data_IF_575524317512
#
_entry.id   IF_575524317512
#
_cell.length_a   1.000
_cell.length_b   1.000
_cell.length_c   1.000
_cell.angle_alpha   90.00
_cell.angle_beta   90.00
_cell.angle_gamma   90.00
#
_symmetry.space_group_name_H-M   'P 1'
#
loop_
_entity.id
_entity.type
_entity.pdbx_description
1 polymer ?
#
# COMPACT_ATOMS: atom_id res chain seq x y z
N UNK A 1 -4.55 -4.23 26.58
CA UNK A 1 -2.82 -3.85 25.67
C UNK A 1 -3.03 -2.26 25.31
N UNK A 2 -2.33 -1.39 25.64
CA UNK A 2 -2.50 0.15 25.64
C UNK A 2 -2.15 0.06 24.05
N UNK A 3 -3.10 1.06 22.77
CA UNK A 3 -3.30 1.06 21.50
C UNK A 3 -2.07 1.01 20.59
N UNK A 4 -0.55 1.53 21.20
CA UNK A 4 0.53 2.15 21.01
C UNK A 4 1.42 0.90 20.38
N UNK A 5 1.43 -0.55 21.82
CA UNK A 5 2.25 -1.13 21.72
C UNK A 5 1.41 -2.19 20.43
N UNK A 6 -0.24 -1.74 20.11
CA UNK A 6 -1.13 -2.64 19.25
C UNK A 6 -0.53 -2.11 17.37
N UNK A 7 -0.67 -0.75 17.86
CA UNK A 7 -0.44 -0.21 16.38
C UNK A 7 1.29 -0.88 16.22
N UNK A 8 2.14 -0.58 17.16
CA UNK A 8 3.79 -1.07 16.58
C UNK A 8 3.74 -2.38 16.42
N UNK A 9 3.10 -3.44 16.70
CA UNK A 9 2.88 -4.93 16.52
C UNK A 9 2.60 -5.08 15.14
N UNK A 10 0.98 -4.32 15.32
CA UNK A 10 0.05 -4.82 14.05
C UNK A 10 -0.39 -3.29 13.71
N UNK A 11 0.49 -2.45 12.52
CA UNK A 11 0.33 -1.50 12.23
C UNK A 11 -1.04 -0.82 11.82
N UNK A 12 -1.83 -1.98 11.01
CA UNK A 12 -2.89 -2.24 9.93
C UNK A 12 -3.99 -2.47 10.46
N UNK A 13 -4.39 -2.84 12.34
CA UNK A 13 -5.33 -2.99 13.23
C UNK A 13 -6.04 -1.95 13.13
N UNK A 14 -7.35 -2.13 12.38
CA UNK A 14 -8.31 -1.17 12.07
C UNK A 14 -9.24 -2.00 13.21
N UNK A 15 -10.10 -1.26 14.31
CA UNK A 15 -10.79 -1.41 15.03
C UNK A 15 -12.28 -2.16 14.90
N UNK A 16 -12.73 -1.44 13.72
CA UNK A 16 -13.79 -2.16 12.81
C UNK A 16 -13.83 -3.35 12.82
N UNK A 17 -14.56 -4.36 13.31
CA UNK A 17 -14.71 -5.83 13.51
C UNK A 17 -14.98 -6.11 11.60
N UNK A 18 -16.15 -5.62 10.98
CA UNK A 18 -16.69 -5.88 9.92
C UNK A 18 -15.55 -5.08 8.63
N UNK A 19 -14.69 -4.25 8.65
CA UNK A 19 -13.62 -3.81 8.00
C UNK A 19 -12.72 -4.90 8.07
N UNK A 20 -12.19 -5.34 8.75
CA UNK A 20 -11.17 -6.11 9.17
C UNK A 20 -11.41 -7.46 8.73
N UNK A 21 -12.48 -7.97 8.51
CA UNK A 21 -13.38 -9.13 7.19
C UNK A 21 -13.44 -9.01 6.08
N UNK A 22 -13.29 -7.86 5.65
CA UNK A 22 -12.83 -7.14 4.30
C UNK A 22 -11.64 -7.36 4.08
N UNK A 23 -11.13 -6.77 5.35
CA UNK A 23 -9.32 -6.82 4.89
C UNK A 23 -9.15 -8.41 4.87
N UNK A 24 -9.22 -8.92 5.72
CA UNK A 24 -9.01 -10.29 5.38
C UNK A 24 -9.08 -11.41 4.44
N UNK A 25 -10.53 -11.27 3.72
CA UNK A 25 -10.82 -11.62 2.33
C UNK A 25 -10.09 -11.32 1.34
N UNK A 26 -9.41 -9.89 1.28
CA UNK A 26 -8.82 -9.32 0.37
C UNK A 26 -7.25 -9.74 0.24
N UNK A 27 -6.59 -9.92 1.94
CA UNK A 27 -5.78 -10.75 1.87
C UNK A 27 -5.39 -11.85 1.35
N UNK A 28 -6.07 -12.91 1.94
CA UNK A 28 -6.77 -14.26 1.66
C UNK A 28 -6.42 -14.63 0.12
N UNK A 29 -7.42 -13.77 -0.89
CA UNK A 29 -7.31 -13.97 -2.14
C UNK A 29 -5.58 -12.94 -2.62
N UNK A 30 -4.80 -12.61 -1.94
CA UNK A 30 -3.67 -11.89 -2.13
C UNK A 30 -4.15 -10.50 -3.26
N UNK A 31 -5.58 -9.72 -3.20
CA UNK A 31 -5.95 -8.44 -4.22
C UNK A 31 -5.84 -7.22 -2.96
N UNK A 32 -5.76 -6.01 -3.50
CA UNK A 32 -6.17 -5.27 -2.78
C UNK A 32 -7.83 -4.99 -2.43
N UNK A 33 -8.24 -4.29 -1.18
CA UNK A 33 -9.52 -3.97 -0.76
C UNK A 33 -10.44 -3.31 -1.80
N UNK A 34 -9.81 -2.50 -2.30
CA UNK A 34 -10.50 -1.72 -3.83
C UNK A 34 -10.99 -3.11 -5.14
N UNK A 35 -9.93 -3.94 -5.16
CA UNK A 35 -10.23 -4.83 -6.14
C UNK A 35 -11.33 -5.75 -5.38
N UNK A 36 -11.07 -6.33 -4.44
CA UNK A 36 -12.13 -7.40 -3.66
C UNK A 36 -13.37 -6.44 -3.71
N UNK A 37 -13.87 -4.94 -3.41
CA UNK A 37 -15.51 -4.02 -3.95
C UNK A 37 -15.66 -4.73 -5.02
N UNK A 38 -14.77 -4.35 -6.39
CA UNK A 38 -15.23 -4.58 -7.70
C UNK A 38 -15.84 -6.17 -7.93
N UNK A 39 -14.93 -6.56 -7.27
CA UNK A 39 -15.26 -8.19 -7.77
C UNK A 39 -16.28 -8.13 -6.93
N UNK A 40 -16.83 -7.83 -5.63
CA UNK A 40 -18.41 -8.32 -4.75
C UNK A 40 -19.35 -7.52 -5.56
N UNK A 41 -18.72 -6.66 -6.39
CA UNK A 41 -20.44 -5.78 -6.91
C UNK A 41 -20.40 -6.47 -8.52
N UNK A 42 -19.85 -7.25 -9.13
CA UNK A 42 -19.76 -7.83 -10.55
C UNK A 42 -20.04 -9.37 -9.85
N UNK A 43 -20.22 -9.81 -9.00
CA UNK A 43 -20.87 -10.94 -7.99
C UNK A 43 -22.11 -10.82 -7.97
N UNK A 44 -22.66 -9.70 -7.72
CA UNK A 44 -23.90 -9.32 -7.02
C UNK A 44 -24.56 -8.83 -7.87
N UNK A 45 -24.26 -7.97 -8.73
CA UNK A 45 -25.16 -7.30 -10.17
C UNK A 45 -24.40 -7.84 -11.48
N UNK A 46 -23.74 -9.10 -11.30
CA UNK A 46 -23.48 -9.44 -12.90
C UNK A 46 -22.63 -8.15 -13.64
N UNK A 47 -22.24 -7.01 -13.36
CA UNK A 47 -21.70 -6.00 -13.86
C UNK A 47 -21.03 -5.74 -13.78
N UNK A 48 -19.84 -5.09 -14.08
CA UNK A 48 -18.61 -4.39 -13.81
C UNK A 48 -19.04 -3.13 -13.11
N UNK A 49 -18.03 -2.89 -11.59
CA UNK A 49 -18.90 -1.42 -11.49
C UNK A 49 -17.87 0.00 -12.28
N UNK A 50 -19.38 0.73 -12.32
CA UNK A 50 -18.99 1.57 -13.44
C UNK A 50 -18.14 2.77 -12.62
N UNK A 51 -17.16 3.23 -13.67
CA UNK A 51 -16.63 3.94 -13.11
C UNK A 51 -16.77 5.24 -12.67
N UNK A 52 -17.78 6.19 -13.17
CA UNK A 52 -18.56 6.86 -12.22
C UNK A 52 -18.99 6.91 -10.74
N UNK A 53 -18.94 5.79 -10.46
CA UNK A 53 -19.54 5.35 -9.01
C UNK A 53 -18.59 4.59 -8.29
N UNK A 54 -16.93 4.29 -8.92
CA UNK A 54 -16.29 3.74 -8.33
C UNK A 54 -15.63 4.83 -6.93
N UNK A 55 -15.75 5.85 -7.36
CA UNK A 55 -14.93 6.72 -6.46
C UNK A 55 -16.01 7.35 -5.25
N UNK A 56 -17.08 6.93 -5.46
CA UNK A 56 -18.55 6.88 -4.17
C UNK A 56 -18.30 6.09 -3.41
N UNK A 57 -18.48 5.02 -3.83
CA UNK A 57 -18.63 3.72 -3.16
C UNK A 57 -17.55 3.50 -2.28
N UNK A 58 -16.04 3.50 -2.85
CA UNK A 58 -14.53 3.59 -2.69
C UNK A 58 -14.41 4.46 -1.14
N UNK A 59 -14.41 5.94 -1.29
CA UNK A 59 -14.75 7.06 -0.93
C UNK A 59 -15.54 6.32 0.89
N UNK A 60 -16.70 5.98 0.33
CA UNK A 60 -17.68 5.50 1.44
C UNK A 60 -16.94 4.68 2.58
N UNK A 61 -16.39 4.06 1.50
CA UNK A 61 -16.01 2.84 2.08
C UNK A 61 -14.64 3.05 3.29
N UNK A 62 -13.76 3.70 2.57
CA UNK A 62 -12.55 4.29 3.17
C UNK A 62 -12.54 5.32 4.08
N UNK A 63 -13.55 5.89 4.12
CA UNK A 63 -13.08 7.32 4.93
C UNK A 63 -14.93 7.85 5.98
N UNK A 64 -15.64 7.09 5.68
CA UNK A 64 -17.15 6.96 6.44
C UNK A 64 -17.30 5.39 7.02
N UNK A 65 -16.19 4.88 6.57
CA UNK A 65 -16.44 2.92 7.04
C UNK A 65 -17.42 2.06 6.80
N UNK A 66 -18.52 2.91 6.03
CA UNK A 66 -19.65 2.44 5.29
C UNK A 66 -19.47 1.17 4.03
N UNK A 67 -19.32 0.17 4.91
CA UNK A 67 -19.56 -1.65 3.96
C UNK A 67 -20.58 -1.55 3.45
N UNK A 68 -20.96 -1.41 1.97
CA UNK A 68 -22.05 -2.34 1.20
C UNK A 68 -22.00 -3.41 1.65
N UNK A 69 -23.69 -3.80 1.40
CA UNK A 69 -23.94 -5.29 2.15
C UNK A 69 -23.01 -6.27 1.34
N UNK A 70 -23.19 -6.26 0.01
CA UNK A 70 -22.38 -6.90 -1.03
C UNK A 70 -21.48 -7.31 -0.91
N UNK A 71 -20.53 -6.56 -0.15
CA UNK A 71 -19.05 -6.51 -0.23
C UNK A 71 -18.46 -6.89 1.40
N UNK A 72 -19.67 -7.51 2.13
CA UNK A 72 -19.97 -7.82 3.59
C UNK A 72 -20.00 -9.48 3.22
N UNK A 73 -21.27 -9.75 2.40
CA UNK A 73 -21.53 -11.21 1.83
C UNK A 73 -20.39 -11.62 0.93
N UNK A 74 -19.63 -10.80 0.38
CA UNK A 74 -18.95 -11.59 -0.56
C UNK A 74 -17.47 -11.53 0.20
N UNK A 75 -16.95 -10.73 1.22
CA UNK A 75 -15.84 -11.23 1.93
C UNK A 75 -16.20 -12.56 2.91
N UNK A 76 -17.58 -12.42 3.68
CA UNK A 76 -17.56 -13.75 3.99
C UNK A 76 -17.89 -14.90 3.36
N UNK A 77 -18.00 -14.74 2.33
CA UNK A 77 -18.28 -16.35 1.43
C UNK A 77 -16.65 -17.07 0.90
N UNK A 78 -15.58 -15.56 0.79
CA UNK A 78 -14.65 -16.27 0.44
C UNK A 78 -13.57 -16.72 2.14
N UNK A 79 -14.10 -16.08 2.97
CA UNK A 79 -13.21 -16.46 4.70
C UNK A 79 -14.36 -18.04 4.39
N UNK A 80 -15.74 -17.92 4.69
CA UNK A 80 -15.79 -19.50 4.32
C UNK A 80 -15.42 -20.44 3.55
N UNK A 81 -15.18 -20.03 2.08
CA UNK A 81 -14.14 -21.10 1.15
C UNK A 81 -12.75 -21.72 1.62
N UNK A 82 -12.34 -20.39 2.39
CA UNK A 82 -11.20 -20.51 2.88
C UNK A 82 -11.15 -21.56 4.41
N UNK A 83 -12.12 -21.69 4.81
CA UNK A 83 -12.30 -22.35 6.80
C UNK A 83 -12.78 -23.65 6.13
N UNK A 84 -12.74 -23.48 4.61
CA UNK A 84 -13.44 -25.33 3.80
C UNK A 84 -12.23 -25.71 3.25
N UNK A 85 -11.18 -25.33 3.25
CA UNK A 85 -10.22 -25.15 2.46
C UNK A 85 -9.77 -25.37 0.60
N UNK A 86 -11.31 -24.97 0.24
CA UNK A 86 -11.69 -25.22 -0.99
C UNK A 86 -11.17 -23.72 -1.74
N UNK A 87 -10.70 -22.73 -1.33
CA UNK A 87 -10.54 -21.53 -1.79
C UNK A 87 -9.24 -21.46 -2.80
N UNK A 88 -9.00 -20.81 -3.68
CA UNK A 88 -8.37 -21.12 -4.73
C UNK A 88 -7.46 -19.82 -4.75
N UNK A 89 -6.85 -19.22 -4.15
CA UNK A 89 -6.73 -17.72 -4.25
C UNK A 89 -5.99 -16.73 -4.90
N UNK A 90 -5.31 -17.85 -6.26
CA UNK A 90 -4.68 -17.29 -7.54
C UNK A 90 -5.47 -17.83 -8.74
N UNK A 91 -6.70 -18.20 -8.08
CA UNK A 91 -7.71 -18.60 -9.70
C UNK A 91 -7.85 -17.17 -10.56
N UNK A 92 -8.24 -16.71 -11.67
CA UNK A 92 -7.64 -15.69 -12.53
C UNK A 92 -9.21 -14.92 -12.19
N UNK A 93 -10.00 -15.49 -12.09
CA UNK A 93 -11.50 -14.88 -11.57
C UNK A 93 -11.29 -13.88 -10.42
N UNK A 94 -10.52 -13.97 -9.37
CA UNK A 94 -10.15 -13.10 -8.53
C UNK A 94 -9.21 -11.72 -9.05
N UNK A 95 -8.50 -12.06 -10.20
CA UNK A 95 -7.27 -11.47 -10.30
C UNK A 95 -7.56 -10.21 -11.99
N UNK A 96 -9.05 -10.56 -12.24
CA UNK A 96 -9.17 -9.89 -13.75
C UNK A 96 -8.69 -8.24 -13.70
N UNK A 97 -8.50 -7.90 -12.25
CA UNK A 97 -8.33 -6.13 -12.50
C UNK A 97 -6.59 -6.07 -12.48
N UNK A 98 -5.77 -7.11 -11.67
CA UNK A 98 -4.34 -6.81 -11.69
C UNK A 98 -3.92 -7.42 -13.41
N UNK A 99 -3.15 -6.35 -13.77
CA UNK A 99 -2.44 -6.66 -14.94
C UNK A 99 -1.56 -6.79 -14.93
N UNK A 100 -0.42 -7.30 -14.08
CA UNK A 100 0.66 -8.19 -13.73
C UNK A 100 0.55 -9.57 -13.12
N UNK A 101 -0.51 -9.88 -12.61
CA UNK A 101 -1.40 -10.96 -12.12
C UNK A 101 -0.78 -12.37 -12.75
N UNK A 102 -0.05 -13.23 -12.71
CA UNK A 102 0.36 -14.21 -13.65
C UNK A 102 1.45 -14.16 -14.50
N UNK A 103 2.07 -12.61 -14.61
CA UNK A 103 3.29 -12.58 -15.03
C UNK A 103 4.46 -12.99 -14.18
N UNK A 104 4.33 -14.41 -13.94
CA UNK A 104 5.83 -15.24 -13.31
C UNK A 104 7.10 -14.38 -13.85
N UNK A 105 7.91 -14.30 -12.94
CA UNK A 105 9.41 -13.99 -13.29
C UNK A 105 9.72 -15.68 -14.00
N UNK A 106 9.91 -16.46 -14.94
CA UNK A 106 10.15 -17.84 -15.00
C UNK A 106 11.54 -18.16 -15.10
N UNK A 107 11.99 -17.25 -14.56
CA UNK A 107 14.08 -17.03 -14.93
C UNK A 107 14.23 -16.73 -13.96
N UNK A 108 15.00 -17.99 -12.93
CA UNK A 108 15.56 -17.74 -11.63
C UNK A 108 16.85 -16.42 -11.76
N UNK A 109 17.87 -16.60 -12.97
CA UNK A 109 18.86 -15.74 -13.64
C UNK A 109 18.11 -14.78 -13.59
N UNK A 110 16.99 -14.54 -14.04
CA UNK A 110 16.15 -13.19 -14.82
C UNK A 110 16.07 -12.70 -13.66
N UNK A 111 15.43 -12.97 -12.45
CA UNK A 111 14.95 -12.80 -10.91
C UNK A 111 16.17 -12.48 -10.43
N UNK A 112 17.31 -12.88 -10.16
CA UNK A 112 18.65 -12.41 -9.40
C UNK A 112 19.24 -11.37 -10.15
N UNK A 113 19.38 -11.65 -11.42
CA UNK A 113 20.33 -10.28 -11.80
C UNK A 113 19.13 -8.95 -11.73
N UNK A 114 18.10 -9.20 -11.75
CA UNK A 114 16.72 -8.03 -11.32
C UNK A 114 17.27 -7.88 -9.74
N UNK A 115 17.29 -8.71 -9.32
CA UNK A 115 17.56 -8.12 -7.55
C UNK A 115 18.81 -7.14 -7.48
N UNK A 116 19.84 -7.75 -7.89
CA UNK A 116 21.54 -7.04 -7.84
C UNK A 116 20.99 -6.02 -8.55
N UNK A 117 20.32 -5.22 -9.66
CA UNK A 117 20.71 -4.12 -10.43
C UNK A 117 19.58 -3.51 -9.27
N UNK A 118 18.55 -3.67 -8.79
CA UNK A 118 17.84 -2.81 -7.96
C UNK A 118 18.58 -2.45 -6.57
N UNK A 119 19.16 -3.57 -6.02
CA UNK A 119 20.03 -3.43 -4.90
C UNK A 119 21.42 -2.40 -5.15
N UNK A 120 21.98 -2.33 -6.68
CA UNK A 120 23.15 -1.47 -6.58
C UNK A 120 22.10 -0.19 -6.65
N UNK A 121 21.14 0.24 -7.63
CA UNK A 121 20.36 1.33 -7.85
C UNK A 121 20.08 2.26 -6.11
N UNK A 122 19.36 1.46 -4.97
CA UNK A 122 19.18 1.81 -3.92
C UNK A 122 20.39 2.00 -2.97
N UNK A 123 21.51 1.50 -3.61
CA UNK A 123 23.09 1.69 -2.56
C UNK A 123 23.15 2.73 -3.11
N UNK A 124 23.88 3.05 -4.61
CA UNK A 124 23.81 4.04 -4.97
C UNK A 124 23.41 5.34 -4.97
N UNK A 125 21.94 5.47 -5.05
CA UNK A 125 20.97 6.77 -4.65
C UNK A 125 21.64 6.85 -3.16
N UNK A 126 21.10 5.85 -2.36
CA UNK A 126 21.82 6.32 -0.70
C UNK A 126 23.27 6.80 -0.65
N UNK A 127 23.78 6.21 -1.05
CA UNK A 127 25.43 6.83 -1.00
C UNK A 127 25.76 8.15 -1.73
N UNK A 128 24.86 8.38 -3.09
CA UNK A 128 24.68 9.74 -3.48
C UNK A 128 24.38 11.07 -2.85
N UNK A 129 22.85 10.75 -2.42
CA UNK A 129 22.64 11.65 -1.66
C UNK A 129 23.09 11.67 0.01
N UNK A 130 23.92 10.97 0.37
CA UNK A 130 24.03 11.26 1.36
C UNK A 130 25.62 12.33 1.15
N UNK A 131 26.65 11.86 0.34
CA UNK A 131 27.44 12.52 0.12
C UNK A 131 27.26 13.62 -0.70
N UNK A 132 25.87 14.05 -1.19
CA UNK A 132 25.22 15.69 -1.53
C UNK A 132 25.49 16.54 -0.47
N UNK A 133 24.29 15.64 0.49
CA UNK A 133 24.22 16.34 1.87
C UNK A 133 25.44 16.51 2.69
N UNK A 134 26.56 15.88 2.77
CA UNK A 134 27.71 15.89 3.49
C UNK A 134 28.37 17.01 2.93
N UNK A 135 28.52 17.32 1.76
CA UNK A 135 29.73 18.50 1.17
C UNK A 135 28.85 19.44 0.13
N UNK A 136 27.48 19.60 0.33
CA UNK A 136 26.50 20.86 -0.47
C UNK A 136 25.98 21.81 1.10
N UNK A 137 25.34 21.55 2.02
CA UNK A 137 25.35 21.93 3.21
C UNK A 137 26.32 22.08 4.40
N UNK A 138 26.42 23.27 4.36
CA UNK A 138 27.51 23.46 5.41
C UNK A 138 27.04 23.71 7.15
N UNK A 139 25.78 23.81 7.26
CA UNK A 139 24.91 23.31 8.20
C UNK A 139 23.91 23.15 8.18
N UNK A 140 23.34 21.73 8.28
CA UNK A 140 21.61 21.23 7.85
C UNK A 140 20.68 21.96 9.48
N UNK A 141 19.70 22.97 8.52
CA UNK A 141 18.58 23.34 9.60
C UNK A 141 18.06 21.72 10.31
N UNK A 142 18.20 21.51 10.87
CA UNK A 142 17.91 20.25 11.47
C UNK A 142 15.93 20.06 11.46
N UNK A 143 15.86 20.47 10.07
CA UNK A 143 13.82 20.49 9.67
C UNK A 143 13.95 19.56 8.97
N UNK A 144 12.99 18.62 8.71
CA UNK A 144 12.45 17.46 8.00
C UNK A 144 13.10 17.93 6.59
N UNK A 145 13.56 16.51 6.40
CA UNK A 145 13.94 16.68 5.28
C UNK A 145 13.26 17.02 3.02
N UNK A 146 13.58 17.93 2.57
CA UNK A 146 14.91 18.07 2.65
C UNK A 146 15.62 18.76 3.02
N UNK A 147 17.09 18.87 3.86
CA UNK A 147 17.67 19.17 4.11
C UNK A 147 18.14 20.49 3.58
N UNK A 148 17.08 21.74 4.33
CA UNK A 148 17.36 23.21 4.07
C UNK A 148 18.77 24.31 4.34
N UNK A 149 19.82 24.56 3.92
CA UNK A 149 20.76 25.34 4.75
C UNK A 149 20.05 26.34 5.90
N UNK A 150 20.87 26.40 6.82
CA UNK A 150 20.61 27.43 8.27
C UNK A 150 20.48 28.73 7.78
N UNK A 151 20.88 28.97 6.75
CA UNK A 151 21.56 30.56 6.23
C UNK A 151 20.20 30.93 5.49
N UNK A 152 19.37 30.10 4.94
CA UNK A 152 18.25 30.49 4.25
C UNK A 152 17.31 30.51 5.25
N UNK A 153 17.29 29.35 6.17
CA UNK A 153 15.86 29.62 7.23
C UNK A 153 16.41 30.96 8.25
N UNK A 154 17.58 31.05 8.66
CA UNK A 154 18.15 31.94 9.47
C UNK A 154 18.77 32.87 9.27
N UNK A 155 18.33 33.81 8.21
CA UNK A 155 19.21 34.77 7.19
C UNK A 155 19.65 35.64 8.51
N UNK A 156 18.90 36.03 9.55
CA UNK A 156 19.63 36.84 10.54
C UNK A 156 21.45 36.78 11.35
N UNK A 157 21.17 35.36 11.24
CA UNK A 157 22.35 35.25 12.17
C UNK A 157 23.89 35.01 11.41
N UNK A 158 23.75 35.60 9.79
CA UNK A 158 24.72 35.41 8.67
C UNK A 158 24.79 36.70 8.22
N UNK A 159 24.06 37.57 8.13
CA UNK A 159 24.29 38.87 8.07
C UNK A 159 25.28 39.80 8.26
N UNK A 160 26.58 39.12 9.11
CA UNK A 160 27.44 39.84 9.75
C UNK A 160 28.95 39.71 9.15
N UNK A 161 28.58 38.69 8.24
CA UNK A 161 29.78 37.99 7.59
C UNK A 161 30.45 38.78 6.42
N UNK A 162 29.86 39.43 5.98
CA UNK A 162 30.27 40.32 5.03
C UNK A 162 31.40 41.50 5.03
#
# INVERSE_FOLDING_TARGET
MNGLLRTLVKPDWDDSPKRSEVLNAANLLQIGEFQLIQLAYKAWYREELPEEKIDKVFSEYMITGIIPIWVTYFARDIVKLDGAGVLKSYDEKYHVYDHEFGEHIYNERQRKNRGILYTIIIVSVFIVTHFMATNYFEEPAGFFPPYIEKSVVYPELYKDKK
#
